data_IF_348703079183
#
_entry.id   IF_348703079183
#
_cell.length_a   1.000
_cell.length_b   1.000
_cell.length_c   1.000
_cell.angle_alpha   90.00
_cell.angle_beta   90.00
_cell.angle_gamma   90.00
#
_symmetry.space_group_name_H-M   'P 1'
#
loop_
_entity.id
_entity.type
_entity.pdbx_description
1 polymer ?
#
# COMPACT_ATOMS: atom_id res chain seq x y z
N UNK A 1 5.66 20.30 -11.17
CA UNK A 1 5.87 18.59 -11.18
C UNK A 1 4.90 18.53 -10.40
N UNK A 2 3.67 17.81 -11.33
CA UNK A 2 2.72 17.84 -9.99
C UNK A 2 2.66 16.44 -8.77
N UNK A 3 2.24 17.40 -8.08
CA UNK A 3 2.47 16.57 -6.55
C UNK A 3 1.38 15.05 -6.50
N UNK A 4 1.57 13.92 -7.18
CA UNK A 4 0.69 12.51 -6.79
C UNK A 4 0.55 12.55 -5.47
N UNK A 5 -0.42 12.75 -4.80
CA UNK A 5 -1.07 12.76 -3.29
C UNK A 5 -2.63 11.98 -3.37
N UNK A 6 -2.48 11.01 -3.16
CA UNK A 6 -3.77 11.34 -2.54
C UNK A 6 -3.47 9.41 -1.79
N UNK A 7 -4.11 9.28 -0.24
CA UNK A 7 -4.62 7.97 0.18
C UNK A 7 -5.48 7.49 -0.91
N UNK A 8 -4.62 6.96 -2.01
CA UNK A 8 -5.13 6.43 -3.03
C UNK A 8 -6.45 5.49 -3.43
N UNK A 9 -7.35 5.51 -4.40
CA UNK A 9 -8.55 4.55 -3.98
C UNK A 9 -8.54 3.76 -5.09
N UNK A 10 -7.12 3.15 -5.26
CA UNK A 10 -6.59 2.25 -6.31
C UNK A 10 -5.08 1.44 -6.31
N UNK A 11 -4.43 0.98 -7.13
CA UNK A 11 -3.59 0.49 -6.80
C UNK A 11 -2.04 1.44 -6.50
N UNK A 12 -1.31 0.88 -5.54
CA UNK A 12 -0.17 1.66 -4.85
C UNK A 12 1.15 1.21 -5.37
N UNK A 13 2.21 2.43 -6.41
CA UNK A 13 3.11 1.66 -6.40
C UNK A 13 4.26 1.90 -5.12
N UNK A 14 4.88 0.62 -4.71
CA UNK A 14 5.71 0.06 -3.22
C UNK A 14 6.60 1.11 -3.18
N UNK A 15 7.34 1.71 -3.78
CA UNK A 15 8.54 2.72 -3.46
C UNK A 15 7.35 3.97 -2.89
N UNK A 16 5.74 4.22 -3.35
CA UNK A 16 5.55 5.67 -3.04
C UNK A 16 4.83 5.12 -1.75
N UNK A 17 3.88 4.15 -1.24
CA UNK A 17 4.11 3.52 0.12
C UNK A 17 4.83 3.35 0.83
N UNK A 18 6.36 3.46 0.35
CA UNK A 18 7.71 3.38 1.34
C UNK A 18 7.97 4.61 1.56
N UNK A 19 7.92 5.49 1.00
CA UNK A 19 8.10 7.53 1.04
C UNK A 19 6.78 7.99 2.16
N UNK A 20 5.86 6.92 1.68
CA UNK A 20 4.72 7.97 2.69
C UNK A 20 4.90 6.98 4.58
N UNK A 21 5.18 5.72 4.22
CA UNK A 21 5.88 5.37 5.69
C UNK A 21 6.84 5.83 6.91
N UNK A 22 7.81 6.35 5.56
CA UNK A 22 9.08 6.68 5.70
C UNK A 22 10.14 5.87 5.95
N UNK A 23 9.46 4.69 5.10
CA UNK A 23 10.83 3.54 5.02
C UNK A 23 11.40 3.46 3.76
N UNK A 24 12.18 2.91 3.89
CA UNK A 24 13.48 2.19 2.66
C UNK A 24 12.73 1.34 1.49
N UNK A 25 12.65 1.48 0.34
CA UNK A 25 12.44 0.53 -0.45
C UNK A 25 12.30 -0.91 -0.46
N UNK A 26 13.94 -1.30 -0.16
CA UNK A 26 14.06 -2.59 0.34
C UNK A 26 13.80 -3.06 1.41
N UNK A 27 13.41 -2.25 2.50
CA UNK A 27 12.38 -2.42 3.52
C UNK A 27 11.03 -2.78 3.25
N UNK A 28 10.31 -1.89 2.39
CA UNK A 28 8.99 -2.00 2.09
C UNK A 28 9.02 -3.49 1.34
N UNK A 29 10.21 -3.57 0.08
CA UNK A 29 9.75 -5.14 -0.36
C UNK A 29 10.08 -6.32 0.23
N UNK A 30 10.51 -6.05 1.17
CA UNK A 30 10.75 -7.56 2.00
C UNK A 30 9.41 -7.56 2.72
N UNK A 31 8.56 -6.38 3.43
CA UNK A 31 7.01 -6.22 3.60
C UNK A 31 6.06 -7.06 2.86
N UNK A 32 6.54 -6.39 1.69
CA UNK A 32 5.58 -6.55 0.23
C UNK A 32 5.45 -8.24 0.01
N UNK A 33 6.62 -8.58 -0.12
CA UNK A 33 6.61 -10.11 -0.15
C UNK A 33 5.53 -10.86 1.19
N UNK A 34 5.75 -10.72 2.28
CA UNK A 34 5.13 -11.12 3.42
C UNK A 34 3.56 -10.90 3.21
N UNK A 35 2.89 -9.51 2.67
CA UNK A 35 1.78 -9.42 2.60
C UNK A 35 1.07 -9.92 1.47
N UNK A 36 2.08 -10.16 0.34
CA UNK A 36 1.54 -11.13 -0.79
C UNK A 36 1.29 -12.63 -0.77
N UNK A 37 1.90 -13.03 0.40
CA UNK A 37 2.06 -14.82 0.65
C UNK A 37 1.28 -14.73 1.61
N UNK A 38 0.72 -13.70 2.53
CA UNK A 38 -0.09 -13.67 3.65
C UNK A 38 -1.62 -13.16 2.78
N UNK A 39 -1.45 -13.34 1.43
CA UNK A 39 -2.88 -12.81 0.68
C UNK A 39 -3.62 -11.52 1.12
N UNK A 40 -3.06 -10.33 1.82
CA UNK A 40 -3.20 -9.56 2.09
C UNK A 40 -3.55 -8.29 1.13
N UNK A 41 -2.36 -8.48 0.31
CA UNK A 41 -2.37 -7.43 -0.88
C UNK A 41 -2.00 -8.35 -2.26
N UNK A 42 -2.56 -7.76 -3.14
CA UNK A 42 -2.25 -8.75 -4.51
C UNK A 42 -1.49 -7.44 -5.58
N UNK A 43 -0.36 -8.31 -6.38
CA UNK A 43 0.35 -7.85 -7.58
C UNK A 43 -0.43 -7.52 -8.67
N UNK A 44 -0.82 -6.07 -8.97
CA UNK A 44 -1.54 -5.91 -10.41
C UNK A 44 -0.76 -5.57 -11.78
N UNK A 45 0.33 -4.70 -11.14
CA UNK A 45 0.93 -4.40 -12.56
C UNK A 45 2.47 -4.23 -11.78
N UNK A 46 3.60 -4.27 -12.53
CA UNK A 46 5.03 -3.89 -12.05
C UNK A 46 5.71 -3.07 -10.96
N UNK A 47 5.59 -4.02 -10.09
CA UNK A 47 5.90 -2.56 -8.46
C UNK A 47 4.67 -2.25 -8.28
N UNK A 48 3.27 -2.21 -8.56
CA UNK A 48 2.00 -2.15 -7.72
C UNK A 48 1.65 -2.92 -7.22
N UNK A 49 0.67 -2.62 -5.76
CA UNK A 49 -0.08 -3.31 -5.02
C UNK A 49 -1.28 -3.03 -4.59
N UNK A 50 -2.17 -3.39 -4.24
CA UNK A 50 -3.37 -2.96 -3.81
C UNK A 50 -3.93 -4.00 -2.77
N UNK A 51 -5.01 -3.87 -1.76
CA UNK A 51 -5.65 -4.76 -1.20
C UNK A 51 -6.52 -5.79 -1.66
N UNK A 52 -6.00 -7.24 -1.32
CA UNK A 52 -6.80 -7.91 -1.64
C UNK A 52 -8.00 -8.79 -1.03
N UNK A 53 -8.59 -8.01 -0.37
CA UNK A 53 -9.78 -7.51 0.52
C UNK A 53 -10.62 -6.59 0.12
N UNK A 54 -11.81 -6.75 -1.07
CA UNK A 54 -12.01 -5.22 -0.68
C UNK A 54 -12.80 -4.59 0.11
N UNK A 55 -12.84 -3.12 -0.05
CA UNK A 55 -13.34 -2.49 1.86
C UNK A 55 -12.42 -2.26 2.63
N UNK A 56 -11.05 -3.24 2.66
CA UNK A 56 -9.96 -3.40 3.84
C UNK A 56 -9.51 -1.99 3.69
N UNK A 57 -9.30 -0.91 2.87
CA UNK A 57 -9.07 0.25 2.66
C UNK A 57 -9.97 1.35 3.58
N UNK A 58 -11.24 1.01 3.13
CA UNK A 58 -11.99 1.92 3.96
C UNK A 58 -11.89 1.57 5.43
N UNK A 59 -12.09 0.60 5.42
CA UNK A 59 -11.65 0.17 7.25
C UNK A 59 -10.45 0.56 7.56
N UNK A 60 -9.76 -0.03 7.32
CA UNK A 60 -8.27 0.47 7.46
C UNK A 60 -8.42 2.40 7.80
N UNK A 61 -9.33 3.30 6.94
CA UNK A 61 -9.20 4.72 6.95
C UNK A 61 -10.14 4.80 8.12
N UNK A 62 -11.22 4.65 8.51
CA UNK A 62 -11.77 4.32 9.41
C UNK A 62 -11.76 4.36 11.00
N UNK A 63 -10.73 3.40 11.12
CA UNK A 63 -10.04 2.96 12.38
C UNK A 63 -8.39 3.83 12.73
N UNK A 64 -8.14 4.06 11.43
CA UNK A 64 -6.81 4.85 12.19
C UNK A 64 -6.73 6.02 12.29
N UNK A 65 -7.93 6.69 12.13
CA UNK A 65 -8.58 8.18 12.35
C UNK A 65 -8.72 7.77 13.97
N UNK A 66 -9.03 6.69 14.28
CA UNK A 66 -9.75 7.22 15.72
C UNK A 66 -8.83 7.01 16.96
N UNK A 67 -7.45 7.10 16.51
CA UNK A 67 -6.83 7.12 17.50
C UNK A 67 -5.94 8.55 17.50
#
# INVERSE_FOLDING_TARGET
MERISPVDDGPSATSDVAKRMGETIDYANVYRAKLLDARVIVALRRGQVDFAVPMLRDYLRTHESGR
#
